data_IF_716821086488
#
_entry.id   IF_716821086488
#
_cell.length_a   1.000
_cell.length_b   1.000
_cell.length_c   1.000
_cell.angle_alpha   90.00
_cell.angle_beta   90.00
_cell.angle_gamma   90.00
#
_symmetry.space_group_name_H-M   'P 1'
#
loop_
_entity.id
_entity.type
_entity.pdbx_description
1 polymer ?
#
# COMPACT_ATOMS: atom_id res chain seq x y z
N UNK A 1 -8.62 2.57 14.25
CA UNK A 1 -7.90 3.98 13.76
C UNK A 1 -7.13 3.35 12.91
N UNK A 2 -6.89 4.24 11.43
CA UNK A 2 -6.45 3.72 10.17
C UNK A 2 -5.18 3.86 10.15
N UNK A 3 -4.00 3.32 9.64
CA UNK A 3 -2.82 3.49 9.10
C UNK A 3 -2.37 3.54 7.83
N UNK A 4 -1.89 4.11 7.40
CA UNK A 4 -1.26 3.88 5.91
C UNK A 4 0.30 4.24 5.71
N UNK A 5 0.78 3.08 5.00
CA UNK A 5 2.50 2.74 5.04
C UNK A 5 2.37 3.68 3.37
N UNK A 6 3.01 5.24 3.28
CA UNK A 6 2.75 6.13 2.82
C UNK A 6 3.90 6.26 1.76
N UNK A 7 4.43 6.56 0.27
CA UNK A 7 4.78 7.49 -0.41
C UNK A 7 4.52 8.93 -0.91
N UNK A 8 5.03 9.59 -0.71
CA UNK A 8 4.05 11.07 -0.96
C UNK A 8 4.54 11.40 -2.12
N UNK A 9 5.74 10.49 -2.99
CA UNK A 9 5.67 10.89 -4.22
C UNK A 9 5.39 9.44 -5.00
N UNK A 10 4.04 8.93 -4.54
CA UNK A 10 3.02 8.49 -5.99
C UNK A 10 2.17 8.61 -5.75
N UNK A 11 1.72 8.90 -6.86
CA UNK A 11 0.29 9.14 -7.16
C UNK A 11 -0.63 8.62 -6.48
N UNK A 12 -0.73 6.87 -6.90
CA UNK A 12 -1.82 6.40 -6.16
C UNK A 12 -1.65 6.47 -4.50
N UNK A 13 -0.71 6.59 -3.95
CA UNK A 13 -0.61 6.68 -2.68
C UNK A 13 -1.09 7.86 -2.36
N UNK A 14 -0.96 9.48 -3.07
CA UNK A 14 -1.58 10.35 -2.69
C UNK A 14 -2.99 10.18 -2.73
N UNK A 15 -3.43 9.96 -3.64
CA UNK A 15 -4.68 9.45 -3.76
C UNK A 15 -5.88 8.82 -2.55
N UNK A 16 -4.87 7.69 -2.52
CA UNK A 16 -5.72 6.68 -1.55
C UNK A 16 -5.83 7.68 0.27
N UNK A 17 -4.57 8.45 0.52
CA UNK A 17 -4.75 8.66 1.27
C UNK A 17 -5.72 10.20 1.41
N UNK A 18 -5.75 10.91 0.07
CA UNK A 18 -7.43 11.68 -0.16
C UNK A 18 -8.27 11.14 0.08
N UNK A 19 -8.26 9.90 -0.62
CA UNK A 19 -9.45 8.81 -0.01
C UNK A 19 -10.45 8.87 1.48
N UNK A 20 -9.40 8.34 2.10
CA UNK A 20 -9.07 8.27 3.42
C UNK A 20 -9.75 9.66 4.20
N UNK A 21 -9.48 10.47 3.95
CA UNK A 21 -9.39 11.86 4.40
C UNK A 21 -10.93 12.47 4.26
N UNK A 22 -11.38 11.80 3.01
CA UNK A 22 -12.69 12.52 2.52
C UNK A 22 -13.91 11.51 3.25
N UNK A 23 -13.34 10.12 3.57
CA UNK A 23 -14.62 9.81 4.32
C UNK A 23 -14.48 10.31 5.89
N UNK A 24 -14.02 11.00 5.96
CA UNK A 24 -13.95 11.95 7.03
C UNK A 24 -12.65 11.54 8.35
N UNK A 25 -11.88 10.34 8.23
CA UNK A 25 -10.98 10.02 8.95
C UNK A 25 -9.51 10.75 8.55
N UNK A 26 -8.56 10.44 9.86
CA UNK A 26 -7.22 11.16 9.04
C UNK A 26 -6.41 9.84 9.97
N UNK A 27 -5.71 9.20 9.29
CA UNK A 27 -5.10 8.26 9.07
C UNK A 27 -3.99 8.11 9.77
N UNK A 28 -3.13 7.34 10.90
CA UNK A 28 -1.40 7.47 11.08
C UNK A 28 -0.87 7.37 9.75
N UNK A 29 0.02 8.20 9.18
CA UNK A 29 0.73 8.27 8.12
C UNK A 29 2.13 7.91 8.43
N UNK A 30 2.63 6.37 7.81
CA UNK A 30 3.93 6.06 8.15
C UNK A 30 4.91 6.23 6.44
N UNK A 31 5.60 6.82 6.60
CA UNK A 31 6.83 6.97 5.31
C UNK A 31 7.28 6.15 5.59
N UNK A 32 6.97 5.37 4.93
CA UNK A 32 8.04 3.80 5.35
C UNK A 32 9.43 3.65 4.46
N UNK A 33 9.36 4.52 3.60
CA UNK A 33 10.42 4.66 2.62
C UNK A 33 11.38 5.25 3.84
N UNK A 34 11.61 6.06 5.03
CA UNK A 34 12.19 7.02 5.89
C UNK A 34 12.10 5.92 7.19
N UNK A 35 10.66 5.78 7.45
CA UNK A 35 10.31 4.49 8.58
C UNK A 35 9.72 3.12 8.16
N UNK A 36 11.17 2.00 7.53
CA UNK A 36 10.74 0.67 7.45
C UNK A 36 9.98 0.36 8.33
N UNK A 37 8.88 -1.02 8.36
CA UNK A 37 8.37 -1.73 9.26
C UNK A 37 9.20 -2.74 9.41
N UNK A 38 8.88 -3.23 10.74
CA UNK A 38 10.01 -4.27 11.59
C UNK A 38 9.75 -5.48 10.69
N UNK A 39 10.94 -5.94 10.13
CA UNK A 39 10.71 -7.68 9.83
C UNK A 39 9.53 -8.27 10.05
N UNK A 40 9.28 -8.39 11.64
CA UNK A 40 7.78 -8.78 12.15
C UNK A 40 6.50 -8.57 11.58
N UNK A 41 6.55 -6.74 11.89
CA UNK A 41 5.41 -6.52 10.97
C UNK A 41 5.09 -6.46 9.71
N UNK A 42 6.34 -6.04 8.48
CA UNK A 42 6.34 -6.54 6.99
C UNK A 42 5.84 -7.93 7.12
N UNK A 43 5.99 -9.49 7.76
CA UNK A 43 5.37 -10.48 7.22
C UNK A 43 3.78 -10.37 8.19
N UNK A 44 3.25 -9.92 9.08
CA UNK A 44 1.95 -9.71 9.29
C UNK A 44 1.29 -9.22 8.57
N UNK A 45 1.60 -7.72 8.41
CA UNK A 45 1.26 -7.13 7.08
C UNK A 45 0.71 -7.88 5.16
N UNK A 46 1.75 -8.49 5.03
CA UNK A 46 1.86 -9.56 3.43
C UNK A 46 0.87 -10.66 3.94
N UNK A 47 0.75 -11.42 5.60
CA UNK A 47 -0.10 -12.16 6.19
C UNK A 47 -1.81 -11.80 6.21
N UNK A 48 -1.84 -10.98 6.65
CA UNK A 48 -3.12 -10.13 6.46
C UNK A 48 -3.79 -9.47 5.22
N UNK A 49 -2.78 -9.49 4.48
CA UNK A 49 -3.53 -8.91 2.94
C UNK A 49 -4.39 -10.01 2.12
N UNK A 50 -3.13 -11.43 2.96
CA UNK A 50 -3.68 -12.54 1.51
C UNK A 50 -3.09 -12.76 0.02
N UNK A 51 -2.17 -11.59 -0.14
CA UNK A 51 -0.76 -11.91 -0.94
C UNK A 51 -0.04 -12.34 -0.81
N UNK A 52 0.94 -13.03 -1.76
CA UNK A 52 2.41 -13.36 -1.76
C UNK A 52 3.25 -12.71 -1.58
N UNK A 53 4.54 -12.65 -0.68
CA UNK A 53 5.44 -11.75 -0.83
C UNK A 53 5.91 -11.43 -1.71
N UNK A 54 5.38 -11.67 -3.44
CA UNK A 54 6.37 -11.58 -4.59
C UNK A 54 5.34 -10.82 -5.18
N UNK A 55 4.13 -10.64 -5.05
CA UNK A 55 2.88 -9.87 -5.18
C UNK A 55 2.98 -8.58 -4.52
N UNK A 56 3.60 -8.35 -3.36
CA UNK A 56 4.37 -7.05 -2.74
C UNK A 56 5.33 -6.34 -3.30
N UNK A 57 6.01 -7.29 -4.06
CA UNK A 57 7.37 -6.30 -4.82
C UNK A 57 6.73 -5.56 -6.15
N UNK A 58 7.46 -4.28 -5.69
CA UNK A 58 7.71 -3.30 -7.09
C UNK A 58 8.24 -3.40 -8.17
N UNK A 59 8.60 -3.85 -9.33
CA UNK A 59 9.26 -3.70 -10.23
C UNK A 59 9.79 -2.54 -10.54
N UNK A 60 8.42 -1.72 -11.32
CA UNK A 60 8.79 -0.10 -11.36
C UNK A 60 9.77 1.03 -11.13
N UNK A 61 10.71 1.48 -11.53
CA UNK A 61 12.24 2.53 -10.72
C UNK A 61 12.55 1.92 -8.92
N UNK A 62 12.85 0.46 -9.58
CA UNK A 62 13.37 -0.13 -8.37
C UNK A 62 14.40 -0.88 -8.88
N UNK A 63 15.35 -1.28 -7.37
CA UNK A 63 16.61 -1.71 -8.10
C UNK A 63 16.06 -3.87 -8.51
N UNK A 64 14.55 -3.79 -8.54
CA UNK A 64 14.18 -4.93 -8.61
C UNK A 64 14.96 -5.92 -9.57
N UNK A 65 15.13 -5.18 -10.81
CA UNK A 65 15.86 -5.69 -12.27
C UNK A 65 17.37 -5.93 -12.06
N UNK A 66 18.19 -5.29 -11.30
CA UNK A 66 19.58 -4.90 -11.35
C UNK A 66 19.97 -6.20 -10.31
N UNK A 67 19.01 -6.52 -9.50
CA UNK A 67 19.30 -7.64 -8.12
C UNK A 67 18.47 -8.87 -8.94
N UNK A 68 17.95 -8.72 -9.73
CA UNK A 68 17.79 -10.18 -10.10
C UNK A 68 16.14 -11.11 -9.30
N UNK A 69 15.34 -10.16 -9.06
CA UNK A 69 14.40 -10.69 -8.12
C UNK A 69 13.42 -11.72 -9.23
N UNK A 70 13.39 -11.24 -10.54
CA UNK A 70 12.85 -12.56 -10.72
C UNK A 70 12.84 -14.03 -10.79
N UNK A 71 14.51 -13.91 -10.95
CA UNK A 71 15.07 -15.35 -10.87
C UNK A 71 14.12 -16.11 -9.71
N UNK A 72 13.68 -17.18 -10.00
CA UNK A 72 12.82 -18.37 -8.73
C UNK A 72 13.37 -18.76 -7.49
N UNK A 73 15.19 -18.82 -7.51
CA UNK A 73 16.02 -18.85 -6.46
C UNK A 73 15.66 -18.34 -5.08
N UNK A 74 14.67 -16.96 -5.52
CA UNK A 74 14.99 -16.13 -4.15
C UNK A 74 13.87 -16.61 -3.49
N UNK A 75 13.83 -16.99 -1.86
CA UNK A 75 13.28 -17.36 -1.11
C UNK A 75 11.95 -16.57 -0.40
N UNK A 76 11.13 -16.62 0.17
CA UNK A 76 9.84 -15.50 0.44
C UNK A 76 10.95 -14.41 1.68
N UNK A 77 11.27 -15.12 2.39
CA UNK A 77 12.43 -14.94 3.70
C UNK A 77 13.69 -14.15 3.39
N UNK A 78 14.37 -14.24 2.02
CA UNK A 78 14.82 -13.33 1.27
C UNK A 78 14.94 -12.18 0.26
N UNK A 79 13.37 -12.11 0.11
CA UNK A 79 12.62 -11.31 -0.58
C UNK A 79 12.47 -10.45 0.52
N UNK A 80 11.59 -10.74 1.89
CA UNK A 80 11.44 -9.53 2.78
C UNK A 80 12.95 -9.16 3.36
N UNK A 81 13.94 -9.97 3.59
CA UNK A 81 14.95 -9.23 4.01
C UNK A 81 15.59 -7.76 2.63
N UNK A 82 15.23 -8.43 1.80
CA UNK A 82 15.65 -7.66 0.42
C UNK A 82 14.43 -6.02 0.40
N UNK A 83 13.26 -6.41 1.21
CA UNK A 83 12.30 -5.21 1.00
C UNK A 83 12.95 -4.79 1.80
N UNK A 84 13.73 -5.30 3.09
CA UNK A 84 13.83 -4.07 4.34
C UNK A 84 15.21 -3.08 4.14
N UNK A 85 16.00 -3.52 3.25
CA UNK A 85 17.51 -3.07 3.33
C UNK A 85 17.20 -2.19 1.62
N UNK A 86 16.06 -2.40 1.30
CA UNK A 86 15.53 -1.29 0.33
C UNK A 86 13.81 -1.32 0.36
N UNK A 87 13.62 -0.31 0.78
CA UNK A 87 12.14 -0.18 1.20
C UNK A 87 11.60 0.41 -0.10
N UNK A 88 12.03 1.15 -1.37
CA UNK A 88 11.29 1.20 -2.43
C UNK A 88 11.01 -0.21 -3.21
N UNK A 89 10.94 -1.38 -3.00
CA UNK A 89 10.82 -2.87 -3.36
C UNK A 89 9.30 -3.15 -2.67
N UNK A 90 8.98 -2.36 -1.45
CA UNK A 90 7.47 -2.78 -1.02
C UNK A 90 6.35 -1.48 -1.92
N UNK A 91 5.47 -2.22 -2.43
CA UNK A 91 4.73 -1.60 -2.97
C UNK A 91 3.47 -0.75 -2.42
N UNK A 92 2.91 0.31 -2.92
CA UNK A 92 2.15 1.25 -1.75
C UNK A 92 0.72 1.34 -2.43
N UNK A 93 -0.13 2.24 -1.89
CA UNK A 93 0.15 2.37 0.13
C UNK A 93 -0.14 0.91 0.17
N UNK A 94 0.10 0.53 1.57
CA UNK A 94 -0.38 -0.57 2.37
C UNK A 94 -1.42 0.22 3.63
N UNK A 95 -2.41 -0.12 3.76
CA UNK A 95 -3.55 0.51 3.99
C UNK A 95 -4.22 -0.50 5.23
N UNK A 96 -3.76 -0.22 6.50
CA UNK A 96 -4.81 -0.82 7.71
C UNK A 96 -5.58 -0.70 8.40
N UNK A 97 -7.21 -1.19 8.49
CA UNK A 97 -8.28 -0.58 9.34
C UNK A 97 -8.56 -1.74 9.96
N UNK A 98 -9.72 -1.36 11.02
CA UNK A 98 -10.35 -2.62 12.02
C UNK A 98 -10.82 -3.41 10.86
N UNK A 99 -11.11 -3.20 9.42
CA UNK A 99 -11.79 -4.33 8.51
C UNK A 99 -11.19 -5.07 7.57
N UNK A 100 -9.35 -4.72 7.97
CA UNK A 100 -8.74 -5.28 7.15
C UNK A 100 -7.64 -4.46 6.80
N UNK A 101 -6.39 -5.29 5.58
CA UNK A 101 -5.24 -4.83 5.77
C UNK A 101 -5.42 -5.36 3.92
N UNK A 102 -5.35 -4.05 2.94
CA UNK A 102 -5.08 -3.45 1.70
C UNK A 102 -4.12 -3.31 0.79
N UNK A 103 -3.23 -4.00 0.27
CA UNK A 103 -2.51 -3.07 -0.85
C UNK A 103 -3.04 -2.16 -1.88
N UNK A 104 -3.49 -0.82 -1.83
CA UNK A 104 -4.45 -0.23 -2.45
C UNK A 104 -4.20 0.12 -3.79
N UNK A 105 -3.95 -0.70 -4.63
CA UNK A 105 -3.51 -0.36 -6.22
C UNK A 105 -4.85 -1.62 -6.90
N UNK A 106 -5.75 -0.33 -7.61
CA UNK A 106 -5.83 0.91 -7.82
C UNK A 106 -6.30 1.63 -6.32
N UNK A 107 -6.00 2.65 -6.02
CA UNK A 107 -6.22 3.62 -4.84
C UNK A 107 -7.62 3.09 -4.16
N UNK A 108 -8.86 2.87 -5.03
CA UNK A 108 -9.83 3.15 -4.86
C UNK A 108 -10.44 1.96 -3.85
N UNK A 109 -9.45 0.64 -4.10
CA UNK A 109 -9.33 -0.55 -3.68
C UNK A 109 -9.41 -0.32 -1.66
N UNK A 110 -9.38 0.92 -1.70
CA UNK A 110 -9.33 1.29 0.02
C UNK A 110 -10.94 1.63 0.23
N UNK A 111 -11.44 1.69 -0.38
CA UNK A 111 -13.04 1.82 0.06
C UNK A 111 -13.75 0.37 0.58
N UNK A 112 -13.27 -0.96 0.28
CA UNK A 112 -13.32 -2.14 1.12
C UNK A 112 -12.71 -2.58 2.38
N UNK A 113 -12.44 -1.62 2.88
CA UNK A 113 -11.71 -1.54 4.39
C UNK A 113 -11.82 -0.25 5.25
N UNK A 114 -12.38 1.17 4.52
CA UNK A 114 -12.57 1.79 5.23
C UNK A 114 -14.29 1.80 6.30
N UNK A 115 -13.66 2.48 7.14
CA UNK A 115 -15.38 2.44 8.23
C UNK A 115 -16.08 3.02 7.23
N UNK A 116 -16.01 3.99 6.75
CA UNK A 116 -17.10 4.81 5.92
C UNK A 116 -16.92 4.73 4.79
N UNK A 117 -17.07 3.85 3.90
CA UNK A 117 -16.86 3.90 2.32
C UNK A 117 -17.79 4.79 1.08
N UNK A 118 -18.99 5.77 2.40
CA UNK A 118 -19.44 6.16 1.57
C UNK A 118 -19.30 8.07 1.51
N UNK A 119 -18.11 7.73 0.40
CA UNK A 119 -17.29 9.05 0.11
C UNK A 119 -18.03 9.65 -0.69
N UNK A 120 -18.81 9.59 -1.39
CA UNK A 120 -19.56 9.92 -3.02
C UNK A 120 -18.38 9.98 -4.32
N UNK A 121 -18.54 11.26 -5.32
CA UNK A 121 -17.64 11.29 -6.12
C UNK A 121 -16.29 11.66 -5.50
N UNK A 122 -15.27 11.11 -6.18
CA UNK A 122 -13.63 11.62 -6.18
C UNK A 122 -13.47 11.56 -7.04
N UNK A 123 -12.03 12.51 -7.66
CA UNK A 123 -11.54 12.76 -8.70
C UNK A 123 -9.89 12.86 -8.56
N UNK A 124 -9.59 11.71 -8.97
CA UNK A 124 -7.76 11.46 -8.74
C UNK A 124 -6.93 12.30 -9.35
N UNK A 125 -5.89 12.92 -8.82
CA UNK A 125 -4.89 13.43 -9.23
C UNK A 125 -4.91 14.21 -10.82
N UNK A 126 -5.33 12.54 -11.82
CA UNK A 126 -4.92 12.18 -13.29
C UNK A 126 -6.30 13.00 -13.77
N UNK A 127 -7.30 13.34 -12.85
CA UNK A 127 -8.56 13.84 -13.70
C UNK A 127 -9.56 11.89 -13.68
N UNK A 128 -9.07 10.78 -13.70
CA UNK A 128 -10.15 9.97 -13.69
C UNK A 128 -10.93 10.10 -11.96
N UNK A 129 -12.01 9.94 -12.32
CA UNK A 129 -13.53 10.11 -11.85
C UNK A 129 -13.91 8.38 -11.11
N UNK A 130 -13.79 8.48 -9.72
CA UNK A 130 -14.40 7.37 -9.19
C UNK A 130 -15.72 7.57 -8.40
N UNK A 131 -16.51 6.76 -8.96
CA UNK A 131 -18.22 6.85 -8.76
C UNK A 131 -18.02 6.32 -7.01
N UNK A 132 -17.22 6.62 -5.67
CA UNK A 132 -17.64 6.00 -4.57
C UNK A 132 -18.98 5.96 -4.45
N UNK A 133 -18.86 4.74 -3.17
CA UNK A 133 -20.49 4.38 -2.67
C UNK A 133 -21.10 5.78 -2.06
N UNK A 134 -22.64 5.55 -2.10
CA UNK A 134 -23.25 7.02 -1.92
C UNK A 134 -23.33 6.70 -0.31
N UNK A 135 -24.43 7.37 0.34
CA UNK A 135 -24.57 7.29 1.20
C UNK A 135 -26.40 6.88 0.98
#
# INVERSE_FOLDING_TARGET
MITIYHNPDCGTSRNTLAMIRQSGEEPHIIEYLMTPPSRARLIELIAAMGISVRELLRRKDTPYDALGLDNPKWSDDQLVDLMLQHPILINRPIVVTPKGVRLCRPSEVVLDILPNPLIGRFVKEDGEVVDGRAA
#
